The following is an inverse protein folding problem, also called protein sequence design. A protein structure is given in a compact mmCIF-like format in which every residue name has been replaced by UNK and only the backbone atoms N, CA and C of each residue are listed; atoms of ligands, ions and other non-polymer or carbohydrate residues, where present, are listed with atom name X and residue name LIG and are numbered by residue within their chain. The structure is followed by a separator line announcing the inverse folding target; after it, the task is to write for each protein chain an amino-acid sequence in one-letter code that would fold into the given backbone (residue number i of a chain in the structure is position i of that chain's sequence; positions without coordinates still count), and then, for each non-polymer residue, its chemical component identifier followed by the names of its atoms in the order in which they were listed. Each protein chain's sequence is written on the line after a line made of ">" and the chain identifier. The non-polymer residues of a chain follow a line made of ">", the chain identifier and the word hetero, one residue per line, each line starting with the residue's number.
data_IF_639938833054
#
_entry.id   IF_639938833054
#
_cell.length_a   1.000
_cell.length_b   1.000
_cell.length_c   1.000
_cell.angle_alpha   90.00
_cell.angle_beta   90.00
_cell.angle_gamma   90.00
#
_symmetry.space_group_name_H-M   'P 1'
#
loop_
_entity.id
_entity.type
_entity.pdbx_description
1 polymer ?
#
# COMPACT_ATOMS: atom_id res chain seq x y z
N UNK A 1 13.49 18.12 15.55
CA UNK A 1 14.61 18.69 14.14
C UNK A 1 15.09 17.31 13.62
N UNK A 2 15.28 17.83 11.96
CA UNK A 2 15.02 16.68 11.04
C UNK A 2 16.67 16.09 11.41
N UNK A 3 16.99 14.50 11.61
CA UNK A 3 18.50 14.31 11.36
C UNK A 3 18.37 13.80 10.21
N UNK A 4 19.62 13.64 10.00
CA UNK A 4 19.96 13.06 8.14
C UNK A 4 19.69 11.77 7.86
N UNK A 5 18.90 11.22 8.33
CA UNK A 5 18.00 9.19 8.25
C UNK A 5 16.18 10.23 8.24
N UNK A 6 15.58 9.86 6.94
CA UNK A 6 14.24 9.79 6.82
C UNK A 6 13.75 9.74 8.11
N UNK A 7 12.49 10.43 8.57
CA UNK A 7 11.22 9.99 9.36
C UNK A 7 9.99 9.48 8.91
N UNK A 8 10.33 8.37 9.86
CA UNK A 8 8.86 7.19 9.03
C UNK A 8 8.44 7.40 10.51
N UNK A 9 6.92 6.96 9.55
CA UNK A 9 5.55 6.85 10.82
C UNK A 9 4.75 5.51 9.78
N UNK A 10 4.13 4.62 10.74
CA UNK A 10 3.79 3.87 10.38
C UNK A 10 2.31 4.07 10.95
N UNK A 11 1.20 3.96 10.23
CA UNK A 11 -0.50 4.01 11.24
C UNK A 11 -1.17 3.02 10.72
N UNK A 12 -2.13 2.38 11.40
CA UNK A 12 -3.39 1.41 10.97
C UNK A 12 -4.62 2.44 11.48
N UNK A 13 -5.44 2.47 10.50
CA UNK A 13 -6.52 3.31 11.02
C UNK A 13 -8.07 2.79 9.95
N UNK A 14 -9.14 2.97 10.06
CA UNK A 14 -9.98 3.11 9.39
C UNK A 14 -10.43 4.31 8.06
N UNK A 15 -10.65 3.53 6.99
CA UNK A 15 -10.12 5.13 5.70
C UNK A 15 -11.90 4.26 5.14
N UNK A 16 -12.15 5.69 4.84
CA UNK A 16 -13.51 6.05 4.06
C UNK A 16 -13.72 7.06 2.99
N UNK A 17 -14.64 6.47 2.07
CA UNK A 17 -14.78 6.21 0.61
C UNK A 17 -16.26 6.52 0.40
N UNK A 18 -16.61 7.46 -0.55
CA UNK A 18 -18.41 7.71 -1.41
C UNK A 18 -18.18 6.60 -2.18
N UNK A 19 -17.21 5.76 -2.66
CA UNK A 19 -17.03 4.86 -3.91
C UNK A 19 -18.37 5.16 -5.04
N UNK A 20 -18.44 6.92 -5.17
CA UNK A 20 -19.27 7.81 -5.95
C UNK A 20 -18.39 7.66 -7.19
N UNK A 21 -19.68 7.10 -8.42
CA UNK A 21 -19.01 6.59 -10.15
C UNK A 21 -18.69 5.38 -10.17
N UNK A 22 -18.32 4.65 -8.89
CA UNK A 22 -18.34 3.49 -8.89
C UNK A 22 -19.32 2.20 -9.37
N UNK A 23 -19.67 2.64 -10.33
CA UNK A 23 -21.37 1.95 -11.15
C UNK A 23 -20.57 0.75 -12.04
N UNK A 24 -20.22 -0.38 -11.46
CA UNK A 24 -19.66 -1.64 -12.50
C UNK A 24 -18.94 -2.81 -11.67
N UNK A 25 -18.18 -3.53 -11.97
CA UNK A 25 -18.27 -4.80 -11.94
C UNK A 25 -17.25 -4.96 -10.64
N UNK A 26 -16.70 -3.78 -10.27
CA UNK A 26 -15.62 -3.70 -8.86
C UNK A 26 -16.61 -3.07 -7.95
N UNK A 27 -17.88 -3.20 -7.50
CA UNK A 27 -18.59 -2.78 -6.50
C UNK A 27 -19.15 -4.36 -5.56
N UNK A 28 -18.18 -5.17 -6.21
CA UNK A 28 -19.04 -6.68 -5.07
C UNK A 28 -17.79 -7.23 -4.10
N UNK A 29 -18.33 -7.79 -3.19
CA UNK A 29 -17.50 -8.31 -1.82
C UNK A 29 -16.65 -6.96 -0.96
N UNK A 30 -15.28 -7.84 -1.12
CA UNK A 30 -14.36 -6.87 -0.48
C UNK A 30 -13.64 -6.04 -1.02
N UNK A 31 -13.76 -5.98 -2.52
CA UNK A 31 -12.40 -4.90 -3.34
C UNK A 31 -12.68 -3.46 -3.15
N UNK A 32 -14.25 -2.98 -3.23
CA UNK A 32 -14.48 -1.65 -3.02
C UNK A 32 -15.52 -1.85 -1.73
N UNK A 33 -15.10 -0.86 -0.64
CA UNK A 33 -15.82 -0.84 0.68
C UNK A 33 -16.26 0.79 0.88
N UNK A 34 -17.01 0.85 1.30
CA UNK A 34 -17.07 2.26 2.14
C UNK A 34 -16.48 2.52 3.34
N UNK A 35 -15.93 1.88 4.17
CA UNK A 35 -14.97 1.85 5.28
C UNK A 35 -14.00 0.42 4.95
N UNK A 36 -12.73 0.59 4.93
CA UNK A 36 -11.92 -0.60 5.20
C UNK A 36 -10.58 0.02 5.89
N UNK A 37 -10.01 -1.00 6.34
CA UNK A 37 -8.54 -0.87 7.49
C UNK A 37 -7.38 -0.80 6.44
N UNK A 38 -6.56 0.17 6.81
CA UNK A 38 -5.51 0.02 6.03
C UNK A 38 -4.50 0.47 7.02
N UNK A 39 -3.01 -0.23 6.93
CA UNK A 39 -1.67 0.03 7.17
C UNK A 39 -1.09 1.36 6.72
N UNK A 40 -0.59 2.29 6.99
CA UNK A 40 -0.17 3.46 6.32
C UNK A 40 1.64 3.92 6.38
N UNK A 41 2.33 3.80 5.53
CA UNK A 41 3.47 4.21 5.37
C UNK A 41 3.28 5.88 5.79
N UNK A 42 3.96 6.73 5.53
CA UNK A 42 4.64 8.10 5.66
C UNK A 42 5.97 8.88 6.11
N UNK A 43 6.59 8.92 5.18
CA UNK A 43 7.65 9.52 5.31
C UNK A 43 8.09 10.64 4.94
N UNK A 44 8.89 11.35 5.56
CA UNK A 44 9.76 12.50 5.64
C UNK A 44 11.36 12.52 5.23
N UNK A 45 11.67 13.22 4.29
CA UNK A 45 13.11 13.08 3.48
C UNK A 45 13.92 14.35 3.12
N UNK A 46 15.34 14.07 3.25
CA UNK A 46 15.92 14.94 2.46
C UNK A 46 15.57 14.78 0.70
N UNK A 47 15.01 16.11 0.03
CA UNK A 47 14.96 16.07 -1.49
C UNK A 47 16.02 15.41 -2.44
N UNK A 48 17.35 15.39 -1.88
CA UNK A 48 17.96 14.88 -2.48
C UNK A 48 18.09 13.44 -2.29
N UNK A 49 17.53 12.96 -1.31
CA UNK A 49 16.78 11.40 -0.90
C UNK A 49 15.72 10.75 -1.44
N UNK A 50 14.80 11.11 -2.02
CA UNK A 50 13.59 11.22 -2.57
C UNK A 50 12.99 9.83 -2.91
N UNK A 51 13.95 10.10 -4.29
CA UNK A 51 14.38 8.84 -5.32
C UNK A 51 14.66 7.70 -4.41
N UNK A 52 15.28 7.18 -3.74
CA UNK A 52 15.79 6.04 -2.90
C UNK A 52 15.26 5.83 -2.07
N UNK A 53 14.26 6.78 -1.18
CA UNK A 53 12.99 6.74 -0.29
C UNK A 53 12.09 5.81 -0.55
N UNK A 54 11.72 6.41 -2.07
CA UNK A 54 10.72 5.73 -2.59
C UNK A 54 10.55 4.39 -3.15
N UNK A 55 12.15 3.98 -4.06
CA UNK A 55 12.48 2.84 -3.86
C UNK A 55 11.88 2.28 -2.78
N UNK A 56 12.37 2.02 -1.43
CA UNK A 56 12.35 1.55 -0.36
C UNK A 56 11.12 1.63 0.37
N UNK A 57 10.43 2.60 0.09
CA UNK A 57 9.11 2.47 0.56
C UNK A 57 7.70 1.34 0.07
N UNK A 58 8.33 1.41 -1.25
CA UNK A 58 7.74 0.47 -2.02
C UNK A 58 8.15 -1.09 -1.93
N UNK A 59 9.46 -1.19 -1.47
CA UNK A 59 9.77 -2.62 -1.20
C UNK A 59 9.47 -2.64 0.42
N UNK A 60 9.62 -1.99 0.98
CA UNK A 60 9.03 -2.17 2.56
C UNK A 60 7.59 -3.04 2.55
N UNK A 61 6.31 -2.39 1.65
CA UNK A 61 5.02 -2.84 1.12
C UNK A 61 5.61 -4.08 0.52
N UNK A 62 5.90 -4.15 -0.47
CA UNK A 62 6.47 -5.39 -1.35
C UNK A 62 6.76 -6.55 -0.65
N UNK A 63 7.28 -6.60 0.46
CA UNK A 63 7.97 -7.18 0.88
C UNK A 63 6.44 -8.01 2.14
N UNK A 64 5.76 -7.68 2.27
CA UNK A 64 4.55 -7.89 2.50
C UNK A 64 3.69 -9.18 1.56
N UNK A 65 3.88 -8.78 0.29
CA UNK A 65 3.09 -10.05 -0.88
C UNK A 65 4.05 -10.73 -0.67
N UNK A 66 5.44 -10.70 -1.06
CA UNK A 66 6.18 -11.81 -0.71
C UNK A 66 6.18 -13.01 0.54
N UNK A 67 5.86 -12.05 1.77
CA UNK A 67 5.94 -12.74 3.45
C UNK A 67 4.82 -14.18 2.60
N UNK A 68 3.64 -13.19 2.33
CA UNK A 68 2.11 -13.79 2.09
C UNK A 68 2.03 -15.08 0.68
N UNK A 69 3.49 -14.74 0.20
CA UNK A 69 3.30 -15.83 -1.03
C UNK A 69 2.32 -15.67 -1.86
N UNK A 70 2.05 -14.14 -2.22
CA UNK A 70 0.58 -13.80 -3.13
C UNK A 70 1.32 -13.40 -4.38
N UNK A 71 0.78 -14.26 -5.67
CA UNK A 71 1.12 -13.65 -6.75
C UNK A 71 0.79 -11.63 -7.06
N UNK A 72 1.41 -11.54 -7.34
CA UNK A 72 1.81 -9.84 -7.62
C UNK A 72 2.40 -9.18 -8.94
N UNK A 73 1.78 -7.89 -8.99
CA UNK A 73 3.03 -7.47 -10.19
C UNK A 73 3.02 -5.95 -9.51
N UNK A 74 4.67 -5.49 -9.64
CA UNK A 74 4.61 -3.73 -9.67
C UNK A 74 4.38 -3.01 -10.97
N UNK A 75 3.50 -1.86 -10.80
CA UNK A 75 3.23 -1.28 -11.87
C UNK A 75 3.58 0.13 -11.73
N UNK A 76 4.52 0.83 -12.50
CA UNK A 76 5.21 2.32 -12.75
C UNK A 76 3.63 3.17 -13.31
N UNK A 77 3.00 4.41 -12.49
CA UNK A 77 1.67 5.07 -12.64
C UNK A 77 2.55 5.91 -14.13
N UNK A 78 1.33 5.87 -15.27
CA UNK A 78 0.83 6.59 -15.86
C UNK A 78 0.47 7.97 -15.52
N UNK A 79 1.50 9.02 -16.52
CA UNK A 79 0.84 10.47 -15.94
C UNK A 79 -0.74 10.60 -15.81
N UNK A 80 -1.37 10.03 -16.73
CA UNK A 80 -3.22 9.74 -16.67
C UNK A 80 -3.59 9.24 -15.44
N UNK A 81 -3.30 8.89 -15.16
CA UNK A 81 -3.62 8.58 -13.66
C UNK A 81 -3.63 8.72 -12.36
N UNK A 82 -2.21 9.26 -12.55
CA UNK A 82 -1.05 9.72 -11.52
C UNK A 82 -2.09 10.94 -10.48
N UNK A 83 -1.95 11.01 -9.29
CA UNK A 83 -2.75 11.70 -8.20
C UNK A 83 -2.10 12.79 -8.19
N UNK A 84 -2.40 14.52 -8.29
CA UNK A 84 -2.20 15.59 -8.42
C UNK A 84 -1.44 15.71 -7.68
N UNK A 85 -1.40 15.33 -6.33
CA UNK A 85 -0.27 15.31 -5.53
C UNK A 85 0.91 14.51 -5.52
N UNK A 86 0.89 13.90 -6.19
CA UNK A 86 2.59 12.81 -6.99
C UNK A 86 3.12 13.06 -7.98
N UNK A 87 4.37 13.11 -7.78
CA UNK A 87 5.50 13.44 -8.85
C UNK A 87 5.36 12.28 -10.01
N UNK A 88 5.18 10.72 -8.98
CA UNK A 88 5.55 9.33 -9.54
C UNK A 88 4.58 8.51 -8.11
N UNK A 89 4.44 7.36 -8.77
CA UNK A 89 3.66 6.44 -8.36
C UNK A 89 4.02 5.08 -8.73
N UNK A 90 4.09 3.97 -7.48
CA UNK A 90 4.23 2.75 -8.13
C UNK A 90 3.05 1.92 -7.35
N UNK A 91 2.35 1.26 -7.97
CA UNK A 91 1.05 0.92 -7.60
C UNK A 91 1.92 -1.21 -7.47
N UNK A 92 1.22 -1.74 -6.19
CA UNK A 92 1.45 -3.00 -6.40
C UNK A 92 -0.02 -3.60 -6.20
N UNK A 93 0.05 -4.56 -7.71
CA UNK A 93 -1.64 -4.87 -7.68
C UNK A 93 -1.15 -6.93 -7.91
N UNK A 94 -2.42 -7.18 -6.88
CA UNK A 94 -2.48 -8.79 -6.32
C UNK A 94 -3.27 -9.11 -7.75
N UNK A 95 -2.97 -10.60 -7.62
CA UNK A 95 -3.89 -11.53 -8.77
C UNK A 95 -5.18 -12.05 -7.63
N UNK A 96 -6.16 -11.79 -8.46
CA UNK A 96 -7.11 -12.32 -7.71
C UNK A 96 -8.00 -13.54 -8.90
N UNK A 97 -7.86 -14.87 -8.59
CA UNK A 97 -8.48 -16.04 -9.12
C UNK A 97 -9.45 -15.71 -10.07
N UNK A 98 -11.02 -15.47 -8.84
CA UNK A 98 -11.95 -14.93 -9.58
C UNK A 98 -12.37 -14.17 -10.55
N UNK A 99 -11.68 -13.13 -10.51
CA UNK A 99 -12.05 -12.35 -11.30
C UNK A 99 -10.93 -12.12 -12.54
N UNK A 100 -10.02 -13.21 -12.16
CA UNK A 100 -9.31 -13.26 -13.48
C UNK A 100 -8.07 -12.04 -13.88
N UNK A 101 -8.03 -11.45 -12.68
CA UNK A 101 -7.19 -9.71 -13.51
C UNK A 101 -6.15 -9.48 -11.74
N UNK A 102 -5.02 -8.25 -12.01
CA UNK A 102 -4.85 -8.12 -10.79
C UNK A 102 -5.54 -7.15 -10.13
N UNK A 103 -5.24 -6.43 -9.39
CA UNK A 103 -6.09 -5.10 -8.39
C UNK A 103 -5.23 -5.09 -7.39
N UNK A 104 -4.86 -3.16 -7.45
CA UNK A 104 -4.03 -2.72 -6.53
C UNK A 104 -4.39 -2.46 -5.21
N UNK A 105 -3.55 -3.32 -4.43
CA UNK A 105 -3.53 -3.47 -2.87
C UNK A 105 -2.67 -2.56 -2.21
N UNK A 106 -1.64 -2.10 -2.85
CA UNK A 106 -0.67 -0.81 -2.48
C UNK A 106 -0.16 0.21 -3.23
N UNK A 107 -0.59 1.61 -2.96
CA UNK A 107 0.32 2.53 -3.65
C UNK A 107 1.00 3.24 -2.90
N UNK A 108 2.41 3.65 -3.61
CA UNK A 108 3.42 4.18 -3.19
C UNK A 108 3.82 5.55 -4.33
N UNK A 109 3.54 6.70 -3.18
CA UNK A 109 3.34 7.51 -3.68
C UNK A 109 4.89 8.42 -2.96
N UNK A 110 5.89 9.50 -4.03
CA UNK A 110 6.79 10.19 -4.04
C UNK A 110 6.25 11.32 -4.36
N UNK A 111 5.64 12.51 -3.32
CA UNK A 111 4.85 13.45 -3.28
C UNK A 111 5.95 14.60 -3.72
N UNK A 112 7.14 14.29 -3.55
CA UNK A 112 8.32 15.68 -3.62
C UNK A 112 7.43 16.54 -2.69
N UNK A 113 8.13 18.27 -2.51
CA UNK A 113 7.76 19.02 -1.71
C UNK A 113 6.24 19.58 -1.59
N UNK A 114 5.58 18.97 -2.30
CA UNK A 114 4.23 19.02 -2.62
C UNK A 114 3.36 20.05 -1.49
N UNK A 115 3.38 18.75 -0.24
CA UNK A 115 2.24 18.63 0.81
C UNK A 115 3.07 19.44 1.91
N UNK A 116 4.44 19.46 1.77
CA UNK A 116 5.46 19.64 3.12
C UNK A 116 5.42 21.17 2.53
N UNK A 117 5.23 22.25 1.58
CA UNK A 117 4.35 23.30 1.79
C UNK A 117 3.30 23.75 1.75
N UNK A 118 2.43 23.02 1.44
CA UNK A 118 0.77 23.28 2.08
C UNK A 118 1.13 23.05 3.67
N UNK A 119 1.88 22.36 4.50
CA UNK A 119 2.14 21.96 6.05
C UNK A 119 2.81 22.65 6.55
N UNK A 120 3.70 23.77 5.39
CA UNK A 120 4.65 24.57 6.14
C UNK A 120 6.01 23.37 6.97
N UNK A 121 6.24 22.26 6.20
CA UNK A 121 7.23 21.10 6.62
C UNK A 121 8.12 21.44 6.30
N UNK A 122 9.52 21.85 6.90
CA UNK A 122 10.83 22.31 6.75
C UNK A 122 11.83 21.65 7.52
N UNK A 123 13.14 21.67 7.16
CA UNK A 123 14.36 20.93 7.76
C UNK A 123 15.53 22.33 7.65
N UNK A 124 16.51 22.29 8.41
CA UNK A 124 17.60 22.88 7.95
C UNK A 124 18.63 22.20 7.48
N UNK A 125 19.02 21.92 6.18
CA UNK A 125 19.42 21.48 5.00
C UNK A 125 20.76 22.20 5.05
N UNK A 126 22.03 21.80 5.20
CA UNK A 126 23.34 22.85 4.56
C UNK A 126 23.09 24.21 5.28
N UNK A 127 22.57 24.46 6.29
CA UNK A 127 21.87 25.63 7.06
C UNK A 127 21.09 26.97 6.44
N UNK A 128 20.80 26.00 5.09
CA UNK A 128 19.82 26.59 4.65
C UNK A 128 18.13 25.98 4.91
N UNK A 129 17.19 26.86 4.71
CA UNK A 129 15.40 26.32 5.43
C UNK A 129 15.07 25.74 3.83
N UNK A 130 15.02 24.54 3.58
CA UNK A 130 14.49 23.11 3.07
C UNK A 130 13.22 22.91 3.26
N UNK A 131 12.17 22.89 2.33
CA UNK A 131 10.89 22.02 2.54
C UNK A 131 11.26 20.82 2.32
N UNK A 132 10.94 19.76 2.98
CA UNK A 132 10.97 18.54 2.93
C UNK A 132 10.34 17.36 1.83
N UNK A 133 10.55 16.87 1.65
CA UNK A 133 10.40 15.96 0.84
C UNK A 133 9.41 14.66 1.29
N UNK A 134 7.88 14.43 0.77
CA UNK A 134 6.95 13.43 1.69
C UNK A 134 6.55 12.19 1.07
N UNK A 135 6.77 11.51 1.25
CA UNK A 135 6.04 9.98 0.45
C UNK A 135 5.17 9.35 1.15
N UNK A 136 4.36 8.46 1.08
CA UNK A 136 3.05 7.83 1.56
C UNK A 136 3.15 6.51 0.59
N UNK A 137 2.49 5.20 1.09
CA UNK A 137 2.57 4.03 0.55
C UNK A 137 1.49 2.93 1.52
N UNK A 138 0.95 2.37 0.63
CA UNK A 138 -0.08 1.40 1.86
C UNK A 138 0.52 -0.27 2.24
N UNK A 139 0.32 -0.21 3.57
CA UNK A 139 1.39 -1.41 3.84
C UNK A 139 0.77 -2.75 4.64
N UNK A 140 -0.39 -2.89 4.15
CA UNK A 140 -1.12 -2.81 3.06
C UNK A 140 -3.17 -2.40 3.11
N UNK A 141 -3.50 -2.68 2.06
CA UNK A 141 -5.05 -2.72 2.01
C UNK A 141 -5.53 -3.82 2.84
N UNK A 142 -5.86 -3.97 3.78
CA UNK A 142 -6.12 -5.04 5.00
C UNK A 142 -7.30 -5.91 4.03
N UNK A 143 -8.52 -5.65 3.85
CA UNK A 143 -9.62 -6.09 3.38
C UNK A 143 -9.44 -6.89 1.96
N UNK A 144 -8.44 -6.16 1.08
CA UNK A 144 -8.20 -6.62 -0.18
C UNK A 144 -7.19 -7.93 -0.04
N UNK A 145 -6.15 -7.55 1.22
CA UNK A 145 -5.06 -8.26 1.28
C UNK A 145 -5.58 -9.91 2.01
N UNK A 146 -7.06 -9.52 2.57
CA UNK A 146 -7.62 -10.54 3.32
C UNK A 146 -8.33 -11.73 1.77
N UNK A 147 -9.22 -10.92 0.91
CA UNK A 147 -9.47 -11.59 0.06
C UNK A 147 -8.41 -12.07 -0.76
N UNK A 148 -7.27 -11.72 -1.54
CA UNK A 148 -6.36 -12.56 -2.00
C UNK A 148 -5.75 -14.19 -1.58
N UNK A 149 -5.54 -13.74 0.19
CA UNK A 149 -5.16 -15.02 0.84
C UNK A 149 -6.31 -15.95 0.71
N UNK A 150 -7.87 -15.86 0.64
CA UNK A 150 -8.86 -16.20 0.70
C UNK A 150 -8.90 -17.01 -0.89
N UNK A 151 -8.42 -16.46 -1.69
CA UNK A 151 -8.88 -16.81 -3.80
C UNK A 151 -7.94 -17.64 -3.70
N UNK A 152 -7.04 -17.12 -3.34
CA UNK A 152 -5.38 -18.28 -3.29
C UNK A 152 -5.27 -18.90 -2.56
N UNK A 153 -5.26 -19.08 -2.08
CA UNK A 153 -5.51 -20.23 -0.63
C UNK A 153 -5.97 -21.43 -0.74
N UNK A 154 -7.23 -21.33 -2.11
CA UNK A 154 -8.58 -22.01 -1.74
C UNK A 154 -7.94 -23.50 -2.09
N UNK A 155 -8.20 -24.47 -1.58
CA UNK A 155 -8.29 -25.91 -2.27
C UNK A 155 -9.67 -26.37 -2.32
N UNK A 156 -9.23 -27.40 -3.32
CA UNK A 156 -10.55 -28.38 -4.01
C UNK A 156 -11.61 -28.92 -2.93
N UNK A 157 -11.16 -29.15 -1.47
CA UNK A 157 -12.09 -29.58 -0.42
C UNK A 157 -12.51 -28.47 0.47
N UNK A 158 -12.34 -27.18 -0.29
CA UNK A 158 -13.35 -26.42 0.09
C UNK A 158 -12.70 -25.20 1.32
N UNK A 159 -11.56 -26.16 1.57
CA UNK A 159 -10.35 -25.06 3.28
C UNK A 159 -9.57 -24.21 2.17
N UNK A 160 -8.63 -23.35 3.04
CA UNK A 160 -8.25 -22.34 3.07
C UNK A 160 -6.92 -21.92 3.25
N UNK A 161 -5.89 -22.55 2.75
CA UNK A 161 -4.48 -22.60 3.14
C UNK A 161 -4.21 -21.20 3.25
N UNK A 162 -3.35 -20.98 4.86
CA UNK A 162 -2.90 -19.71 5.53
C UNK A 162 -1.65 -19.54 4.98
N UNK A 163 -1.09 -18.47 4.58
CA UNK A 163 0.43 -17.99 4.35
C UNK A 163 1.05 -18.74 5.75
N UNK A 164 2.73 -19.17 5.66
CA UNK A 164 2.96 -19.33 7.04
C UNK A 164 3.68 -18.68 7.61
N UNK A 165 3.58 -17.20 6.88
CA UNK A 165 4.01 -15.66 8.08
C UNK A 165 2.67 -15.48 8.65
N UNK A 166 1.43 -16.24 8.55
CA UNK A 166 0.25 -15.98 9.21
C UNK A 166 -0.14 -16.98 10.14
N UNK A 167 0.28 -18.27 10.13
CA UNK A 167 -0.01 -19.28 10.75
C UNK A 167 0.72 -19.07 12.36
N UNK A 168 1.33 -17.99 13.10
CA UNK A 168 2.04 -17.67 14.46
C UNK A 168 0.32 -17.08 14.74
N UNK A 169 -0.05 -16.47 14.29
CA UNK A 169 -1.24 -15.23 14.58
C UNK A 169 -2.72 -16.17 14.16
N UNK A 170 -3.18 -16.81 13.12
CA UNK A 170 -4.20 -18.07 12.96
C UNK A 170 -4.36 -18.68 13.96
N UNK A 171 -3.28 -19.01 14.40
CA UNK A 171 -2.78 -20.86 15.14
C UNK A 171 -3.45 -21.86 14.28
N UNK A 172 -3.44 -21.75 13.11
CA UNK A 172 -3.47 -23.05 12.09
C UNK A 172 -3.29 -22.67 10.66
N UNK A 173 -2.54 -23.41 9.94
CA UNK A 173 -2.36 -23.91 8.59
C UNK A 173 -3.25 -23.92 7.32
N UNK A 174 -4.66 -24.30 7.93
CA UNK A 174 -5.95 -24.32 6.93
C UNK A 174 -7.51 -24.16 7.76
N UNK A 175 -7.89 -22.94 7.18
CA UNK A 175 -9.15 -22.32 7.57
C UNK A 175 -10.31 -23.40 6.91
N UNK A 176 -10.93 -24.04 7.42
CA UNK A 176 -12.05 -25.34 6.90
C UNK A 176 -13.25 -24.69 7.02
N UNK A 177 -14.00 -25.09 5.92
CA UNK A 177 -15.44 -24.92 5.87
C UNK A 177 -15.91 -25.20 7.34
N UNK A 178 -17.00 -24.69 7.92
CA UNK A 178 -17.91 -25.60 8.46
C UNK A 178 -19.44 -26.40 7.78
#
# INVERSE_FOLDING_TARGET
>A
MYKSQPIKYVAYSPCFRREAGSYGRDTKGLISLHQFNKVELYWFCDPSKSLEAHKKITSDAESILQKLNLPYRLVDICTGDLGFSSSRTFDLEVWLPSSKCYREISSCSNCLDFQARRSSIRAKIDKKNTYLHTLNGSGLAIGRTMAAILENGQQTDGSVKIPDALVPYFGSKILKTA
#
